data_IF_382032274297
#
_entry.id   IF_382032274297
#
_cell.length_a   1.000
_cell.length_b   1.000
_cell.length_c   1.000
_cell.angle_alpha   90.00
_cell.angle_beta   90.00
_cell.angle_gamma   90.00
#
_symmetry.space_group_name_H-M   'P 1'
#
loop_
_entity.id
_entity.type
_entity.pdbx_description
1 polymer ?
#
# COMPACT_ATOMS: atom_id res chain seq x y z
N UNK A 1 9.10 -4.92 -17.08
CA UNK A 1 8.66 -6.51 -17.33
C UNK A 1 9.58 -7.63 -17.81
N UNK A 2 10.69 -7.79 -18.16
CA UNK A 2 11.34 -9.17 -18.06
C UNK A 2 11.99 -9.59 -16.76
N UNK A 3 12.12 -8.75 -15.70
CA UNK A 3 12.48 -9.63 -14.26
C UNK A 3 11.18 -9.73 -14.03
N UNK A 4 9.33 -9.48 -13.66
CA UNK A 4 8.25 -9.88 -13.21
C UNK A 4 8.12 -11.28 -14.45
N UNK A 5 8.43 -11.06 -15.58
CA UNK A 5 8.43 -12.07 -16.37
C UNK A 5 9.51 -14.02 -16.39
N UNK A 6 10.01 -13.44 -15.61
CA UNK A 6 11.40 -14.25 -15.75
C UNK A 6 11.13 -14.52 -13.80
N UNK A 7 10.94 -13.98 -12.93
CA UNK A 7 11.15 -14.21 -11.47
C UNK A 7 9.94 -14.25 -10.60
N UNK A 8 9.15 -13.62 -11.26
CA UNK A 8 7.96 -13.19 -10.53
C UNK A 8 6.60 -14.27 -10.66
N UNK A 9 5.63 -13.80 -10.71
CA UNK A 9 4.32 -14.79 -10.53
C UNK A 9 2.96 -13.88 -11.28
N UNK A 10 2.01 -14.62 -11.34
CA UNK A 10 0.60 -14.07 -11.97
C UNK A 10 0.26 -13.19 -10.99
N UNK A 11 0.29 -13.68 -10.02
CA UNK A 11 -0.70 -12.63 -8.57
C UNK A 11 0.50 -11.72 -8.67
N UNK A 12 1.71 -11.25 -8.48
CA UNK A 12 2.53 -10.12 -8.62
C UNK A 12 2.26 -9.13 -9.73
N UNK A 13 1.62 -9.59 -10.95
CA UNK A 13 2.38 -9.25 -12.27
C UNK A 13 0.33 -8.81 -12.05
N UNK A 14 -0.81 -9.59 -12.00
CA UNK A 14 -1.83 -8.65 -11.54
C UNK A 14 -1.77 -7.88 -10.27
N UNK A 15 -1.65 -7.79 -8.99
CA UNK A 15 -1.51 -7.05 -8.46
C UNK A 15 -0.60 -5.72 -8.55
N UNK A 16 0.42 -5.47 -9.81
CA UNK A 16 1.39 -4.30 -10.15
C UNK A 16 0.77 -3.52 -11.09
N UNK A 17 -0.41 -4.62 -12.28
CA UNK A 17 -1.31 -3.53 -12.86
C UNK A 17 -2.39 -3.16 -12.12
N UNK A 18 -3.16 -3.92 -11.24
CA UNK A 18 -4.38 -3.19 -10.17
C UNK A 18 -3.52 -1.86 -8.98
N UNK A 19 -2.09 -1.90 -9.12
CA UNK A 19 -1.73 -0.53 -8.57
C UNK A 19 -1.53 0.22 -9.39
N UNK A 20 -1.11 0.18 -10.62
CA UNK A 20 -0.73 1.03 -11.65
C UNK A 20 -2.10 1.83 -12.09
N UNK A 21 -2.78 0.56 -12.25
CA UNK A 21 -4.56 1.26 -12.94
C UNK A 21 -4.83 2.40 -11.91
N UNK A 22 -4.98 2.00 -10.40
CA UNK A 22 -5.68 2.71 -9.33
C UNK A 22 -5.08 3.78 -9.53
N UNK A 23 -3.75 4.32 -9.28
CA UNK A 23 -2.95 5.07 -9.59
C UNK A 23 -3.21 6.03 -10.38
N UNK A 24 -3.67 5.72 -11.66
CA UNK A 24 -4.11 6.27 -13.06
C UNK A 24 -5.15 6.72 -12.74
N UNK A 25 -5.97 6.14 -11.99
CA UNK A 25 -7.58 6.58 -11.54
C UNK A 25 -7.53 7.59 -10.38
N UNK A 26 -6.25 7.87 -9.74
CA UNK A 26 -6.11 8.80 -8.50
C UNK A 26 -6.79 8.28 -7.52
N UNK A 27 -6.89 6.88 -7.26
CA UNK A 27 -7.59 6.12 -6.70
C UNK A 27 -6.85 5.58 -5.50
N UNK A 28 -6.64 5.90 -3.96
CA UNK A 28 -5.74 4.89 -3.14
C UNK A 28 -6.28 3.63 -3.15
N UNK A 29 -5.26 3.28 -2.35
CA UNK A 29 -4.99 1.50 -1.96
C UNK A 29 -4.20 1.79 -1.13
N UNK A 30 -4.77 0.25 -0.38
CA UNK A 30 -4.00 -0.48 1.12
C UNK A 30 -3.25 -1.71 0.48
N UNK A 31 -2.24 -1.35 0.95
CA UNK A 31 -0.75 -2.47 0.88
C UNK A 31 -0.70 -3.67 1.88
N UNK A 32 -0.63 -4.93 1.56
CA UNK A 32 -0.82 -6.02 2.52
C UNK A 32 0.81 -6.28 3.17
N UNK A 33 1.24 -7.72 2.83
CA UNK A 33 2.83 -8.03 3.28
C UNK A 33 3.11 -7.69 2.23
N UNK A 34 4.57 -8.93 2.16
CA UNK A 34 5.59 -8.90 1.22
C UNK A 34 5.18 -9.17 -0.05
N UNK A 35 4.48 -9.59 -0.59
CA UNK A 35 3.70 -10.34 -2.24
C UNK A 35 3.66 -8.71 -2.66
N UNK A 36 2.59 -8.39 -2.04
CA UNK A 36 1.83 -7.13 -2.13
C UNK A 36 2.83 -5.97 -2.41
N UNK A 37 4.11 -5.72 -1.60
CA UNK A 37 4.80 -5.02 -1.57
C UNK A 37 5.35 -4.96 -2.65
N UNK A 38 6.10 -6.08 -3.10
CA UNK A 38 7.43 -6.67 -4.34
C UNK A 38 6.30 -6.48 -5.44
N UNK A 39 5.17 -6.68 -5.36
CA UNK A 39 3.92 -6.19 -6.73
C UNK A 39 3.98 -4.73 -6.86
N UNK A 40 4.19 -3.80 -5.59
CA UNK A 40 4.28 -2.33 -5.85
C UNK A 40 5.29 -1.86 -5.85
N UNK A 41 6.74 -2.50 -5.46
CA UNK A 41 8.05 -2.16 -6.38
C UNK A 41 7.89 -2.04 -7.89
N UNK A 42 7.40 -3.28 -8.73
CA UNK A 42 7.10 -3.61 -9.88
C UNK A 42 6.10 -2.42 -10.41
N UNK A 43 4.71 -2.18 -10.02
CA UNK A 43 3.98 -1.34 -10.27
C UNK A 43 4.79 0.23 -10.53
N UNK A 44 5.46 0.95 -9.47
CA UNK A 44 5.71 1.82 -9.53
C UNK A 44 7.12 1.95 -10.57
N UNK A 45 8.24 0.92 -10.98
CA UNK A 45 9.12 0.86 -11.59
C UNK A 45 8.44 1.01 -12.98
N UNK A 46 7.13 0.43 -13.41
CA UNK A 46 6.73 0.55 -14.95
C UNK A 46 5.69 1.81 -15.26
N UNK A 47 5.22 2.80 -13.67
CA UNK A 47 4.77 3.34 -13.60
C UNK A 47 4.94 4.08 -12.61
N UNK A 48 5.91 5.15 -12.94
CA UNK A 48 6.35 5.95 -11.77
C UNK A 48 5.47 6.97 -10.83
N UNK A 49 5.47 6.94 -9.37
CA UNK A 49 5.03 7.74 -8.97
C UNK A 49 3.44 6.84 -8.53
N UNK A 50 3.17 5.72 -8.47
CA UNK A 50 2.51 4.25 -8.07
C UNK A 50 2.36 4.41 -6.41
N UNK A 51 3.64 4.39 -6.26
CA UNK A 51 3.86 4.29 -4.81
C UNK A 51 3.25 5.64 -3.70
N UNK A 52 2.94 6.56 -4.67
CA UNK A 52 2.60 7.93 -3.84
C UNK A 52 1.22 7.90 -3.54
N UNK A 53 -0.07 7.00 -4.14
CA UNK A 53 -0.80 6.62 -3.92
C UNK A 53 -1.40 5.23 -3.00
N UNK A 54 -0.22 4.83 -2.67
CA UNK A 54 -0.31 3.75 -1.63
C UNK A 54 -0.41 3.92 -0.41
N UNK A 55 -1.29 3.06 0.31
CA UNK A 55 -1.13 3.24 2.06
C UNK A 55 -0.74 1.52 2.62
N UNK A 56 1.04 2.24 3.19
CA UNK A 56 0.84 0.83 3.60
C UNK A 56 0.29 0.11 4.79
N UNK A 57 -0.46 -0.96 4.64
CA UNK A 57 -1.15 -1.23 6.02
C UNK A 57 -0.36 -2.10 7.16
N UNK A 58 0.28 -2.84 7.17
CA UNK A 58 1.15 -3.57 8.23
C UNK A 58 2.64 -3.61 7.61
N UNK A 59 3.52 -3.65 8.55
CA UNK A 59 4.46 -3.84 8.63
C UNK A 59 4.60 -5.61 8.57
N UNK A 60 4.92 -6.50 7.50
CA UNK A 60 5.03 -7.68 7.84
C UNK A 60 6.28 -8.41 8.42
N UNK A 61 6.01 -9.40 9.27
CA UNK A 61 6.92 -10.19 10.01
C UNK A 61 8.00 -10.72 8.86
N UNK A 62 7.48 -10.95 7.53
CA UNK A 62 8.39 -11.59 6.60
C UNK A 62 9.57 -9.94 6.31
N UNK A 63 10.75 -10.19 6.02
CA UNK A 63 12.24 -9.50 6.12
C UNK A 63 11.56 -8.63 4.93
N UNK A 64 11.38 -8.89 3.52
CA UNK A 64 11.14 -8.86 2.19
C UNK A 64 10.04 -7.62 2.58
N UNK A 65 9.51 -7.22 3.52
CA UNK A 65 8.21 -6.07 3.08
C UNK A 65 8.92 -5.22 3.80
N UNK A 66 9.41 -5.11 4.43
CA UNK A 66 10.52 -3.90 5.11
C UNK A 66 11.40 -3.66 4.11
N UNK A 67 12.37 -4.59 3.70
CA UNK A 67 12.99 -3.59 2.73
C UNK A 67 12.31 -3.14 1.64
N UNK A 68 11.02 -3.95 0.94
CA UNK A 68 10.42 -2.86 0.41
C UNK A 68 9.28 -1.53 0.43
N UNK A 69 9.28 -1.36 1.65
CA UNK A 69 8.51 -0.22 2.44
C UNK A 69 9.62 0.71 2.45
N UNK A 70 10.78 0.52 2.58
CA UNK A 70 11.44 1.16 2.82
C UNK A 70 12.49 1.57 1.43
N UNK A 71 12.35 1.10 0.82
CA UNK A 71 12.76 1.26 -0.77
C UNK A 71 11.90 2.22 -1.91
N UNK A 72 10.13 2.10 -1.37
CA UNK A 72 9.47 2.69 -1.63
C UNK A 72 9.23 4.08 -0.80
N UNK A 73 9.46 4.27 0.25
CA UNK A 73 9.51 5.62 1.31
C UNK A 73 8.20 5.65 2.21
N UNK A 74 8.00 4.44 2.38
CA UNK A 74 6.62 4.26 3.15
C UNK A 74 6.40 3.76 4.08
N UNK A 75 5.97 4.63 5.09
CA UNK A 75 5.42 3.79 6.27
C UNK A 75 4.40 3.12 6.37
N UNK A 76 4.50 2.02 7.27
CA UNK A 76 3.29 1.42 7.67
C UNK A 76 2.53 1.55 8.93
N UNK A 77 0.80 1.61 8.76
CA UNK A 77 0.12 1.68 9.97
C UNK A 77 -0.05 1.21 11.00
N UNK A 78 0.16 -0.49 10.63
CA UNK A 78 -0.04 -1.23 12.11
C UNK A 78 1.72 -1.97 11.50
N UNK A 79 1.92 -2.21 12.85
CA UNK A 79 2.67 -3.06 13.21
C UNK A 79 2.84 -4.47 14.46
N UNK A 80 2.05 -5.73 13.85
CA UNK A 80 1.28 -6.62 14.61
C UNK A 80 2.02 -7.65 14.02
N UNK A 81 3.16 -8.00 13.74
CA UNK A 81 3.54 -9.20 13.61
C UNK A 81 2.71 -10.18 12.58
N UNK A 82 2.39 -9.73 12.20
CA UNK A 82 1.39 -10.41 10.75
C UNK A 82 2.54 -11.19 9.68
N UNK A 83 2.04 -12.15 9.48
CA UNK A 83 2.81 -12.90 8.29
C UNK A 83 1.70 -13.90 7.59
N UNK A 84 0.15 -13.65 7.45
CA UNK A 84 -0.79 -14.60 7.08
C UNK A 84 -0.67 -14.48 5.16
N UNK A 85 -1.01 -13.19 5.12
CA UNK A 85 -0.92 -12.38 4.01
C UNK A 85 -2.56 -12.35 3.03
N UNK A 86 -3.08 -12.46 1.77
CA UNK A 86 -4.25 -12.89 1.70
C UNK A 86 -5.12 -11.93 1.83
N UNK A 87 -4.29 -9.85 2.54
CA UNK A 87 -4.66 -8.86 2.10
C UNK A 87 -5.33 -8.50 3.75
N UNK A 88 -4.97 -9.63 4.72
CA UNK A 88 -5.02 -9.38 5.81
C UNK A 88 -5.04 -8.26 6.91
N UNK A 89 -3.43 -7.51 6.45
CA UNK A 89 -3.15 -6.86 7.17
C UNK A 89 -3.57 -5.78 6.22
N UNK A 90 -3.92 -5.82 5.31
CA UNK A 90 -4.50 -4.32 4.39
C UNK A 90 -6.04 -4.31 4.70
N UNK A 91 -7.05 -5.22 5.24
CA UNK A 91 -8.15 -5.33 5.70
C UNK A 91 -8.39 -4.84 7.25
N UNK A 92 -6.96 -5.00 8.12
CA UNK A 92 -7.15 -4.70 9.11
C UNK A 92 -6.73 -2.87 9.64
N UNK A 93 -5.91 -2.87 8.28
CA UNK A 93 -5.94 -0.93 8.62
C UNK A 93 -6.85 -0.54 7.89
N UNK A 94 -8.12 -1.10 6.90
CA UNK A 94 -9.00 0.14 6.74
C UNK A 94 -9.72 0.48 7.31
N UNK A 95 -10.52 0.03 8.47
CA UNK A 95 -10.74 1.10 9.72
C UNK A 95 -9.88 2.57 9.81
N UNK A 96 -8.80 2.05 9.97
CA UNK A 96 -7.89 3.39 10.75
C UNK A 96 -8.15 4.10 8.92
N UNK A 97 -8.06 4.09 7.55
CA UNK A 97 -7.78 4.94 6.83
C UNK A 97 -9.28 5.82 6.80
N UNK A 98 -10.88 4.90 6.92
CA UNK A 98 -11.53 5.33 6.79
C UNK A 98 -11.67 6.51 8.11
N UNK A 99 -11.51 5.99 9.29
CA UNK A 99 -11.85 6.95 10.70
C UNK A 99 -10.91 8.38 10.10
N UNK A 100 -9.61 8.38 9.07
CA UNK A 100 -9.03 9.52 8.96
C UNK A 100 -10.03 10.36 8.02
N UNK A 101 -10.33 9.45 6.97
CA UNK A 101 -11.27 10.01 5.80
C UNK A 101 -12.57 10.85 6.89
N UNK A 102 -13.40 10.40 7.61
CA UNK A 102 -14.20 10.91 7.96
C UNK A 102 -13.98 11.90 9.10
N UNK A 103 -12.74 11.82 9.86
CA UNK A 103 -12.42 12.95 10.46
C UNK A 103 -12.16 14.61 9.52
N UNK A 104 -11.47 14.36 8.60
CA UNK A 104 -10.87 14.84 7.76
C UNK A 104 -12.67 15.46 7.17
N UNK A 105 -13.31 14.62 6.77
CA UNK A 105 -14.65 15.23 6.38
C UNK A 105 -15.71 16.39 7.45
N UNK A 106 -15.30 15.43 8.63
CA UNK A 106 -16.45 15.96 9.70
C UNK A 106 -15.78 17.14 10.65
N UNK A 107 -14.73 16.82 10.72
CA UNK A 107 -13.98 18.09 11.57
C UNK A 107 -14.31 19.29 11.21
N UNK A 108 -15.28 19.91 12.09
CA UNK A 108 -15.22 21.74 11.71
C UNK A 108 -13.95 22.52 11.67
N UNK A 109 -13.69 23.12 10.63
CA UNK A 109 -12.09 23.92 10.73
C UNK A 109 -12.84 24.60 12.40
N UNK A 110 -11.75 25.10 13.17
CA UNK A 110 -11.34 25.08 14.49
C UNK A 110 -11.93 26.77 13.82
N UNK A 111 -12.96 27.33 14.93
CA UNK A 111 -13.53 28.83 14.24
C UNK A 111 -12.20 29.42 14.73
N UNK A 112 -11.42 30.59 13.84
CA UNK A 112 -10.61 31.35 14.60
C UNK A 112 -10.71 31.57 15.87
N UNK A 113 -9.59 31.33 16.79
CA UNK A 113 -9.97 31.83 18.25
C UNK A 113 -9.92 33.36 18.39
N UNK A 114 -10.19 34.23 19.16
CA UNK A 114 -11.12 35.50 18.99
C UNK A 114 -9.81 36.02 18.82
#
# INVERSE_FOLDING_TARGET
>A
LDLLARIGGLEIAALAGFYATAAGHRTPFIVDGAIACAALCVADRLSPGTANHAIAGHRSAEPAAGVALDHLGLGSLLDLDLRLGEGTGACLAFPLVRAAAAALAQMAAFPEAP
#
